data_IF_966405234468
#
_entry.id   IF_966405234468
#
_cell.length_a   1.000
_cell.length_b   1.000
_cell.length_c   1.000
_cell.angle_alpha   90.00
_cell.angle_beta   90.00
_cell.angle_gamma   90.00
#
_symmetry.space_group_name_H-M   'P 1'
#
loop_
_entity.id
_entity.type
_entity.pdbx_description
1 polymer ?
#
# COMPACT_ATOMS: atom_id res chain seq x y z
N UNK A 1 -11.11 -15.77 -22.60
CA UNK A 1 -9.87 -15.15 -22.10
C UNK A 1 -9.42 -16.16 -21.24
N UNK A 2 -8.00 -16.36 -21.13
CA UNK A 2 -6.98 -17.11 -20.39
C UNK A 2 -6.71 -16.01 -19.03
N UNK A 3 -6.21 -16.71 -18.06
CA UNK A 3 -5.37 -15.81 -17.07
C UNK A 3 -4.30 -15.22 -17.46
N UNK A 4 -3.23 -15.81 -18.50
CA UNK A 4 -2.23 -15.07 -18.97
C UNK A 4 -2.68 -13.80 -20.06
N UNK A 5 -3.63 -14.01 -20.51
CA UNK A 5 -4.24 -12.73 -21.19
C UNK A 5 -4.92 -11.80 -20.29
N UNK A 6 -5.52 -11.80 -19.43
CA UNK A 6 -5.66 -11.25 -18.13
C UNK A 6 -4.50 -10.76 -17.15
N UNK A 7 -3.75 -10.99 -16.97
CA UNK A 7 -2.44 -10.66 -16.88
C UNK A 7 -1.44 -9.57 -17.39
N UNK A 8 -1.75 -9.99 -18.89
CA UNK A 8 -0.96 -8.77 -20.00
C UNK A 8 -1.66 -7.78 -19.81
N UNK A 9 -3.20 -7.62 -20.07
CA UNK A 9 -4.10 -6.55 -19.81
C UNK A 9 -4.16 -5.77 -18.25
N UNK A 10 -3.36 -6.38 -17.99
CA UNK A 10 -3.34 -5.70 -16.20
C UNK A 10 -4.57 -6.10 -15.20
N UNK A 11 -5.17 -6.80 -15.26
CA UNK A 11 -6.81 -7.32 -14.24
C UNK A 11 -6.13 -8.15 -13.43
N UNK A 12 -5.57 -9.27 -13.98
CA UNK A 12 -4.39 -10.11 -13.16
C UNK A 12 -3.65 -9.69 -12.99
N UNK A 13 -2.87 -9.79 -11.41
CA UNK A 13 -2.07 -9.19 -11.21
C UNK A 13 -1.17 -10.37 -10.97
N UNK A 14 -1.36 -11.61 -11.04
CA UNK A 14 -0.10 -12.91 -11.32
C UNK A 14 -0.54 -13.93 -11.39
N UNK A 15 -0.10 -14.83 -12.71
CA UNK A 15 -0.76 -16.27 -12.88
C UNK A 15 0.45 -17.23 -12.19
N UNK A 16 -0.21 -17.94 -11.22
CA UNK A 16 0.57 -19.14 -11.02
C UNK A 16 -0.47 -20.36 -11.48
N UNK A 17 0.91 -21.68 -11.01
CA UNK A 17 0.11 -23.05 -11.33
C UNK A 17 -1.35 -23.07 -10.76
N UNK A 18 -2.15 -24.13 -11.59
CA UNK A 18 -3.15 -24.64 -11.08
C UNK A 18 -2.84 -24.96 -9.39
N UNK A 19 -4.13 -24.57 -8.52
CA UNK A 19 -4.34 -24.74 -7.19
C UNK A 19 -3.39 -24.26 -6.25
N UNK A 20 -2.58 -23.78 -6.72
CA UNK A 20 -1.49 -22.24 -5.80
C UNK A 20 -1.89 -20.70 -5.79
N UNK A 21 -2.78 -20.51 -6.62
CA UNK A 21 -3.64 -19.13 -6.24
C UNK A 21 -3.66 -18.58 -4.67
N UNK A 22 -4.45 -19.61 -3.70
CA UNK A 22 -4.00 -19.23 -2.35
C UNK A 22 -3.22 -19.13 -1.42
N UNK A 23 -2.49 -20.14 -1.97
CA UNK A 23 -0.73 -19.77 -1.27
C UNK A 23 0.03 -18.68 -1.64
N UNK A 24 -0.14 -18.43 -2.68
CA UNK A 24 0.56 -17.13 -3.37
C UNK A 24 -0.19 -15.95 -2.88
N UNK A 25 -1.47 -15.91 -2.34
CA UNK A 25 -2.20 -15.02 -2.05
C UNK A 25 -2.00 -14.63 -0.73
N UNK A 26 -1.90 -15.67 0.04
CA UNK A 26 -1.10 -15.38 1.80
C UNK A 26 0.38 -14.76 1.44
N UNK A 27 0.79 -15.46 0.44
CA UNK A 27 2.35 -15.23 0.56
C UNK A 27 2.66 -13.64 0.63
N UNK A 28 1.37 -12.64 -0.82
CA UNK A 28 1.41 -11.35 -0.94
C UNK A 28 0.80 -10.55 0.41
N UNK A 29 -0.22 -11.00 1.17
CA UNK A 29 -0.55 -10.86 2.06
C UNK A 29 0.00 -9.86 3.06
N UNK A 30 1.42 -11.81 3.45
CA UNK A 30 2.57 -11.28 4.65
C UNK A 30 3.33 -10.23 3.83
N UNK A 31 3.58 -9.73 3.08
CA UNK A 31 4.22 -8.64 2.38
C UNK A 31 3.75 -7.62 2.65
N UNK A 32 2.84 -7.13 2.57
CA UNK A 32 1.62 -6.18 2.52
C UNK A 32 1.72 -6.10 4.45
N UNK A 33 1.35 -7.05 4.74
CA UNK A 33 1.29 -6.80 6.44
C UNK A 33 2.84 -6.71 7.47
N UNK A 34 4.31 -6.73 6.45
CA UNK A 34 5.19 -6.59 6.85
C UNK A 34 5.48 -4.92 7.26
N UNK A 35 4.46 -4.27 6.36
CA UNK A 35 4.22 -2.67 6.40
C UNK A 35 3.22 -2.15 7.53
N UNK A 36 3.54 -0.93 7.27
CA UNK A 36 2.74 -0.02 8.78
C UNK A 36 1.43 -0.12 8.51
N UNK A 37 0.37 -0.25 8.63
CA UNK A 37 -1.21 -0.02 8.80
C UNK A 37 -1.54 0.55 8.33
N UNK A 38 -0.86 1.70 8.70
CA UNK A 38 -1.38 3.13 8.44
C UNK A 38 -1.09 3.81 6.99
N UNK A 39 0.44 3.38 6.75
CA UNK A 39 1.02 3.44 5.54
C UNK A 39 0.41 2.62 4.33
N UNK A 40 -0.33 1.79 4.59
CA UNK A 40 -0.93 0.70 3.73
C UNK A 40 -2.20 1.93 3.39
N UNK A 41 -2.79 1.90 4.33
CA UNK A 41 -4.70 3.09 4.56
C UNK A 41 -4.13 4.16 3.21
N UNK A 42 -2.59 4.69 3.82
CA UNK A 42 -2.53 6.26 3.02
C UNK A 42 -2.43 6.00 2.21
N UNK A 43 -1.83 5.29 1.65
CA UNK A 43 -1.51 5.16 0.10
C UNK A 43 -2.20 4.15 -0.58
N UNK A 44 -3.75 3.56 -0.40
CA UNK A 44 -4.72 3.31 -0.35
C UNK A 44 -5.55 4.70 -0.73
N UNK A 45 -5.91 5.23 0.01
CA UNK A 45 -6.39 6.33 0.00
C UNK A 45 -6.20 7.43 -0.83
N UNK A 46 -4.88 7.70 -1.10
CA UNK A 46 -4.18 8.58 -2.22
C UNK A 46 -4.67 8.30 -3.40
N UNK A 47 -4.03 6.87 -3.84
CA UNK A 47 -4.12 6.51 -5.24
C UNK A 47 -5.94 6.81 -5.53
N UNK A 48 -6.86 6.32 -4.64
CA UNK A 48 -8.47 6.03 -4.91
C UNK A 48 -8.45 7.94 -5.12
N UNK A 49 -8.88 9.09 -4.41
CA UNK A 49 -8.58 10.13 -4.56
C UNK A 49 -8.00 10.74 -5.54
N UNK A 50 -7.06 9.97 -6.23
CA UNK A 50 -6.05 10.95 -6.98
C UNK A 50 -6.89 10.92 -8.38
N UNK A 51 -7.99 9.81 -8.08
CA UNK A 51 -8.69 9.79 -9.89
C UNK A 51 -10.17 10.61 -9.83
N UNK A 52 -9.92 11.98 -8.69
CA UNK A 52 -11.11 12.29 -8.55
C UNK A 52 -10.60 13.97 -8.69
N UNK A 53 -9.22 14.00 -9.30
CA UNK A 53 -8.70 15.13 -9.30
C UNK A 53 -8.37 15.22 -10.81
N UNK A 54 -8.65 16.31 -11.60
CA UNK A 54 -8.06 16.68 -13.29
C UNK A 54 -6.67 16.80 -13.68
N UNK A 55 -5.81 17.00 -12.53
CA UNK A 55 -4.08 16.90 -12.67
C UNK A 55 -3.54 16.55 -11.54
N UNK A 56 -2.48 16.13 -11.60
CA UNK A 56 -1.57 15.67 -10.58
C UNK A 56 -1.05 16.62 -9.66
N UNK A 57 -0.97 18.06 -9.95
CA UNK A 57 -0.32 18.96 -9.14
C UNK A 57 -1.63 19.34 -8.06
N UNK A 58 -3.04 19.13 -8.48
CA UNK A 58 -4.35 19.37 -7.41
C UNK A 58 -4.34 18.29 -6.88
N UNK A 59 -4.37 16.96 -7.40
CA UNK A 59 -4.19 15.82 -6.44
C UNK A 59 -3.18 15.53 -5.60
N UNK A 60 -1.55 15.95 -5.60
CA UNK A 60 -0.65 16.66 -4.68
C UNK A 60 -0.76 17.00 -3.78
N UNK A 61 -1.27 18.35 -3.82
CA UNK A 61 -2.45 19.32 -3.22
C UNK A 61 -3.36 18.88 -2.01
N UNK A 62 -3.98 18.21 -2.63
CA UNK A 62 -5.23 17.44 -1.88
C UNK A 62 -4.39 16.79 -0.84
N UNK A 63 -4.17 15.89 -1.18
CA UNK A 63 -2.86 14.79 -0.19
C UNK A 63 -2.34 15.23 0.63
N UNK A 64 -1.95 16.54 0.59
CA UNK A 64 -1.25 17.29 1.69
C UNK A 64 -2.14 18.11 2.16
N UNK A 65 -3.07 18.98 1.78
CA UNK A 65 -4.19 19.02 2.91
C UNK A 65 -5.17 18.62 3.38
N UNK A 66 -5.82 17.71 2.36
CA UNK A 66 -7.12 17.24 2.42
C UNK A 66 -7.11 15.58 2.73
N UNK A 67 -6.16 14.98 2.64
CA UNK A 67 -6.50 13.41 3.01
C UNK A 67 -6.40 13.21 4.21
N UNK A 68 -7.31 12.64 5.15
CA UNK A 68 -7.20 12.29 6.61
C UNK A 68 -6.35 11.27 6.58
N UNK A 69 -6.53 10.32 5.92
CA UNK A 69 -5.21 9.26 6.27
C UNK A 69 -3.83 9.22 6.21
N UNK A 70 -3.50 10.55 5.08
CA UNK A 70 -1.96 10.48 4.73
C UNK A 70 -1.46 11.42 6.34
N UNK A 71 -2.30 12.05 6.68
CA UNK A 71 -2.44 12.99 7.98
C UNK A 71 -2.46 12.21 9.13
N UNK A 72 -3.12 11.37 9.85
CA UNK A 72 -2.90 10.07 10.20
C UNK A 72 -1.81 9.17 10.40
N UNK A 73 -1.06 8.87 9.20
CA UNK A 73 0.19 8.24 9.02
C UNK A 73 1.37 9.02 9.57
N UNK A 74 1.02 10.43 9.34
CA UNK A 74 2.51 11.23 9.55
C UNK A 74 2.32 11.29 10.41
N UNK A 75 1.47 11.27 11.49
CA UNK A 75 1.58 12.33 13.20
C UNK A 75 1.46 10.84 14.00
N UNK A 76 1.62 9.74 13.23
CA UNK A 76 1.42 8.35 13.85
C UNK A 76 2.77 7.92 14.36
N UNK A 77 3.03 7.09 15.81
CA UNK A 77 4.12 6.30 16.03
C UNK A 77 4.87 5.65 14.88
N UNK A 78 4.16 4.69 14.22
CA UNK A 78 4.57 4.29 13.21
C UNK A 78 5.18 4.93 12.00
N UNK A 79 5.55 6.31 11.66
CA UNK A 79 5.82 7.04 10.88
C UNK A 79 7.28 7.29 11.57
N UNK A 80 7.47 7.32 12.67
CA UNK A 80 8.87 7.37 13.05
C UNK A 80 9.82 6.19 13.35
N UNK A 81 8.45 5.10 13.84
CA UNK A 81 9.56 3.72 14.01
C UNK A 81 9.74 3.44 12.63
N UNK A 82 9.35 3.35 11.76
CA UNK A 82 9.61 2.74 10.31
C UNK A 82 11.39 2.99 9.96
N UNK A 83 11.72 4.43 9.54
CA UNK A 83 12.86 4.96 9.36
C UNK A 83 13.65 4.65 10.79
N UNK A 84 13.46 4.17 12.13
CA UNK A 84 14.20 4.02 13.14
C UNK A 84 14.69 2.15 13.04
N UNK A 85 13.70 1.58 12.58
CA UNK A 85 13.85 0.65 12.70
C UNK A 85 14.86 0.03 11.10
N UNK A 86 14.39 0.58 10.11
CA UNK A 86 15.76 0.91 9.20
C UNK A 86 17.02 1.21 9.10
N UNK A 87 17.33 1.95 9.91
CA UNK A 87 18.90 2.80 10.41
C UNK A 87 19.45 1.35 11.23
N UNK A 88 18.44 1.04 12.06
CA UNK A 88 18.90 0.17 12.88
C UNK A 88 19.24 -1.78 12.74
N UNK A 89 18.70 -1.54 11.62
CA UNK A 89 18.21 -3.31 10.65
C UNK A 89 17.75 -3.86 11.61
N UNK A 90 16.64 -3.78 11.82
CA UNK A 90 15.59 -4.46 13.07
C UNK A 90 14.26 -4.32 12.02
N UNK A 91 13.85 -5.50 12.31
CA UNK A 91 11.80 -5.60 12.28
C UNK A 91 11.58 -4.50 12.78
N UNK A 92 10.33 -3.92 12.42
CA UNK A 92 9.79 -2.75 12.68
C UNK A 92 8.98 -2.96 13.60
N UNK A 93 8.48 -2.47 14.80
CA UNK A 93 7.15 -2.60 15.69
C UNK A 93 6.29 -1.70 15.33
N UNK A 94 5.05 -2.45 14.54
CA UNK A 94 3.79 -1.34 14.10
C UNK A 94 3.06 -1.77 15.49
N UNK A 95 2.52 -0.08 15.66
CA UNK A 95 1.35 0.12 16.50
C UNK A 95 0.19 0.30 15.86
N UNK A 96 -0.03 1.08 14.44
CA UNK A 96 -1.10 1.26 13.95
C UNK A 96 -1.79 2.71 14.64
N UNK A 97 -0.79 3.47 15.13
CA UNK A 97 -1.32 4.51 16.05
C UNK A 97 -0.20 6.03 15.76
#
# INVERSE_FOLDING_TARGET
MSAHEGEHLGFVNEVVEDGKALERAHEVAKEILACSPLSIRASKDAVYRSLDFASLEDSMKGMREEYSAVRQMIESEDFIEGPKAFAEKRSPNWKGR
#
